data_IF_443385833605
#
_entry.id   IF_443385833605
#
_cell.length_a   1.000
_cell.length_b   1.000
_cell.length_c   1.000
_cell.angle_alpha   90.00
_cell.angle_beta   90.00
_cell.angle_gamma   90.00
#
_symmetry.space_group_name_H-M   'P 1'
#
loop_
_entity.id
_entity.type
_entity.pdbx_description
1 polymer ?
#
# COMPACT_ATOMS: atom_id res chain seq x y z
N UNK A 1 5.37 5.65 -17.02
CA UNK A 1 5.23 4.50 -17.24
C UNK A 1 3.90 4.11 -16.33
N UNK A 2 2.59 4.15 -16.80
CA UNK A 2 1.13 3.43 -15.57
C UNK A 2 1.98 1.97 -15.58
N UNK A 3 2.53 1.62 -14.26
CA UNK A 3 2.67 0.29 -14.09
C UNK A 3 1.26 -0.15 -13.59
N UNK A 4 0.40 -0.98 -13.83
CA UNK A 4 -0.87 -2.01 -13.35
C UNK A 4 0.07 -2.82 -13.16
N UNK A 5 -0.06 -2.69 -11.12
CA UNK A 5 0.17 -4.04 -11.01
C UNK A 5 -0.51 -4.91 -10.76
N UNK A 6 -0.27 -5.95 -11.54
CA UNK A 6 -0.71 -7.05 -12.42
C UNK A 6 -1.08 -8.30 -11.13
N UNK A 7 -0.70 -8.44 -9.82
CA UNK A 7 -0.14 -9.20 -9.17
C UNK A 7 -1.04 -9.26 -7.62
N UNK A 8 -1.28 -7.80 -7.36
CA UNK A 8 -2.18 -7.78 -6.26
C UNK A 8 -3.07 -8.65 -5.72
N UNK A 9 -2.25 -10.24 -4.69
CA UNK A 9 -3.42 -10.95 -4.49
C UNK A 9 -4.49 -10.61 -3.21
N UNK A 10 -5.23 -10.77 -3.44
CA UNK A 10 -6.47 -11.08 -2.50
C UNK A 10 -7.39 -12.25 -2.43
N UNK A 11 -6.81 -12.30 -0.67
CA UNK A 11 -7.34 -13.86 -0.12
C UNK A 11 -8.43 -13.80 0.17
N UNK A 12 -9.31 -15.15 0.70
CA UNK A 12 -10.50 -15.05 0.87
C UNK A 12 -10.82 -14.98 2.23
N UNK A 13 -11.69 -13.64 2.26
CA UNK A 13 -12.04 -12.94 3.50
C UNK A 13 -11.98 -11.82 3.22
N UNK A 14 -11.63 -11.01 2.50
CA UNK A 14 -11.43 -9.64 2.33
C UNK A 14 -12.71 -9.40 1.30
N UNK A 15 -13.23 -8.19 1.28
CA UNK A 15 -14.78 -8.04 0.27
C UNK A 15 -14.41 -8.31 -0.83
N UNK A 16 -14.59 -9.10 -1.65
CA UNK A 16 -14.80 -9.98 -2.85
C UNK A 16 -14.55 -8.90 -3.97
N UNK A 17 -12.77 -7.99 -4.52
CA UNK A 17 -12.62 -7.83 -5.84
C UNK A 17 -11.45 -8.53 -5.80
N UNK A 18 -11.69 -10.14 -6.47
CA UNK A 18 -10.96 -10.48 -7.69
C UNK A 18 -10.53 -9.31 -8.49
N UNK A 19 -9.68 -8.99 -8.13
CA UNK A 19 -8.90 -7.86 -9.33
C UNK A 19 -9.08 -6.55 -9.51
N UNK A 20 -8.59 -5.62 -8.82
CA UNK A 20 -7.83 -4.05 -8.82
C UNK A 20 -7.17 -4.13 -9.77
N UNK A 21 -7.03 -2.58 -10.27
CA UNK A 21 -5.72 -2.34 -11.11
C UNK A 21 -5.38 -1.55 -10.06
N UNK A 22 -4.29 -1.36 -9.62
CA UNK A 22 -2.95 0.09 -9.26
C UNK A 22 -3.11 0.89 -10.05
N UNK A 23 -2.65 1.88 -10.22
CA UNK A 23 -2.39 3.01 -10.92
C UNK A 23 -1.28 3.57 -9.96
N UNK A 24 0.25 3.41 -10.67
CA UNK A 24 1.66 4.49 -9.98
C UNK A 24 1.40 5.35 -10.61
N UNK A 25 1.19 6.66 -10.13
CA UNK A 25 1.13 7.70 -10.81
C UNK A 25 2.62 8.34 -10.19
N UNK A 26 3.96 8.74 -11.44
CA UNK A 26 4.76 9.28 -11.05
C UNK A 26 4.67 10.57 -10.71
N UNK A 27 5.09 11.63 -9.83
CA UNK A 27 5.72 12.65 -9.36
C UNK A 27 5.72 13.57 -10.65
N UNK A 28 5.77 13.50 -11.70
CA UNK A 28 5.90 14.56 -13.09
C UNK A 28 4.76 14.48 -13.63
N UNK A 29 4.02 13.60 -13.59
CA UNK A 29 2.87 13.30 -14.26
C UNK A 29 1.39 12.94 -13.72
N UNK A 30 1.01 13.57 -12.30
CA UNK A 30 -0.05 13.18 -11.87
C UNK A 30 -1.31 13.80 -12.77
N UNK A 31 -1.52 15.24 -13.08
CA UNK A 31 -2.78 15.47 -13.58
C UNK A 31 -2.65 14.69 -14.67
N UNK A 32 -2.02 14.60 -16.05
CA UNK A 32 -1.97 14.40 -17.59
C UNK A 32 -2.41 12.83 -17.13
N UNK A 33 -1.89 11.81 -16.11
CA UNK A 33 -2.34 10.16 -15.75
C UNK A 33 -3.30 10.34 -15.71
N UNK A 34 -4.28 11.91 -14.93
CA UNK A 34 -5.35 11.39 -14.47
C UNK A 34 -6.15 11.96 -15.61
N UNK A 35 -5.92 12.77 -16.14
CA UNK A 35 -6.96 13.24 -17.49
C UNK A 35 -6.86 11.96 -18.28
N UNK A 36 -5.99 11.28 -18.80
CA UNK A 36 -6.36 9.90 -19.33
C UNK A 36 -6.75 9.03 -18.91
N UNK A 37 -6.98 8.64 -17.24
CA UNK A 37 -7.42 7.61 -16.74
C UNK A 37 -8.98 8.15 -17.08
N UNK A 38 -9.47 9.73 -16.73
CA UNK A 38 -10.37 9.79 -16.39
C UNK A 38 -11.63 9.53 -18.23
N UNK A 39 -10.45 9.57 -19.21
CA UNK A 39 -10.96 9.24 -20.75
C UNK A 39 -10.92 7.79 -20.75
N UNK A 40 -10.62 6.71 -20.31
CA UNK A 40 -10.92 5.42 -19.97
C UNK A 40 -11.76 4.37 -18.82
N UNK A 41 -12.03 5.31 -17.71
CA UNK A 41 -12.85 5.58 -16.99
C UNK A 41 -13.74 4.15 -16.62
N UNK A 42 -14.50 4.81 -17.93
CA UNK A 42 -16.17 3.87 -18.14
C UNK A 42 -15.75 2.25 -18.91
N UNK A 43 -14.31 2.00 -19.47
CA UNK A 43 -14.10 1.15 -19.73
C UNK A 43 -13.88 0.27 -18.78
N UNK A 44 -12.88 0.97 -17.60
CA UNK A 44 -12.33 -0.34 -16.37
C UNK A 44 -13.45 -1.06 -15.87
N UNK A 45 -13.51 -2.10 -15.91
CA UNK A 45 -14.27 -2.89 -15.00
C UNK A 45 -13.87 -3.44 -13.76
N UNK A 46 -13.29 -2.42 -13.08
CA UNK A 46 -12.57 -2.75 -12.47
C UNK A 46 -11.96 -1.77 -11.13
N UNK A 47 -12.11 -1.46 -9.78
CA UNK A 47 -11.89 -0.03 -9.10
C UNK A 47 -10.49 0.15 -9.18
N UNK A 48 -10.19 1.16 -9.18
CA UNK A 48 -8.67 1.67 -9.46
C UNK A 48 -8.51 2.28 -8.16
N UNK A 49 -7.08 1.91 -7.72
CA UNK A 49 -6.57 2.32 -6.13
C UNK A 49 -5.49 3.42 -6.91
N UNK A 50 -5.45 4.60 -6.35
CA UNK A 50 -4.24 5.67 -6.88
C UNK A 50 -3.18 5.39 -5.80
N UNK A 51 -2.10 5.42 -6.51
CA UNK A 51 -0.91 4.97 -5.44
C UNK A 51 0.18 6.40 -5.70
N UNK A 52 1.02 6.56 -4.22
CA UNK A 52 2.02 7.46 -4.06
C UNK A 52 2.89 7.15 -3.26
N UNK A 53 3.92 7.60 -2.91
CA UNK A 53 4.73 7.46 -1.69
C UNK A 53 5.04 9.38 -1.59
N UNK A 54 3.96 9.41 -0.29
CA UNK A 54 4.29 11.05 -0.17
C UNK A 54 4.59 11.29 1.17
N UNK A 55 5.25 10.69 1.72
CA UNK A 55 5.98 11.16 2.92
C UNK A 55 7.61 10.02 3.12
N UNK A 56 8.36 10.28 3.94
CA UNK A 56 9.70 9.58 3.73
C UNK A 56 9.62 8.81 4.99
N UNK A 57 9.98 7.29 4.62
CA UNK A 57 9.91 6.05 5.56
C UNK A 57 11.38 5.73 6.12
N UNK A 58 11.33 4.17 6.16
CA UNK A 58 12.41 4.09 7.04
C UNK A 58 13.40 3.81 5.51
N UNK A 59 15.00 4.31 6.05
CA UNK A 59 16.09 4.46 5.23
C UNK A 59 15.70 4.88 3.70
N UNK A 60 14.49 5.33 3.24
CA UNK A 60 13.97 6.00 2.33
C UNK A 60 14.71 7.63 2.21
N UNK A 61 14.92 8.10 1.08
CA UNK A 61 14.59 9.36 0.35
C UNK A 61 13.67 10.53 0.60
N UNK A 62 14.29 11.46 1.10
CA UNK A 62 13.12 12.60 1.24
C UNK A 62 12.63 12.99 -0.48
N UNK A 63 12.73 12.45 -1.62
CA UNK A 63 12.25 12.38 -2.93
C UNK A 63 10.69 11.85 -2.59
N UNK A 64 9.88 12.56 -2.11
CA UNK A 64 8.48 12.14 -2.16
C UNK A 64 7.71 12.63 -3.13
N UNK A 65 6.18 12.31 -3.23
CA UNK A 65 5.30 13.44 -3.80
C UNK A 65 4.76 15.03 -2.80
N UNK A 66 5.11 16.01 -3.62
CA UNK A 66 3.87 16.59 -3.11
C UNK A 66 2.66 16.05 -2.56
N UNK A 67 2.70 15.73 -1.23
CA UNK A 67 1.50 15.46 -0.89
C UNK A 67 0.15 15.99 -0.73
N UNK A 68 -0.22 17.09 -0.58
CA UNK A 68 -1.01 18.39 -0.86
C UNK A 68 -1.78 18.48 -2.06
N UNK A 69 -0.30 19.17 -2.63
CA UNK A 69 -1.35 19.29 -4.34
C UNK A 69 -1.09 17.93 -4.97
N UNK A 70 -0.91 16.60 -4.31
CA UNK A 70 -1.25 15.44 -5.28
C UNK A 70 -2.47 15.31 -4.47
N UNK A 71 -3.08 14.91 -3.55
CA UNK A 71 -3.87 14.81 -2.46
C UNK A 71 -5.40 15.40 -3.19
N UNK A 72 -5.10 16.79 -2.93
CA UNK A 72 -5.90 17.89 -4.13
C UNK A 72 -5.87 18.03 -5.75
N UNK A 73 -5.59 17.43 -6.27
CA UNK A 73 -5.66 17.12 -7.77
C UNK A 73 -6.21 15.60 -7.58
N UNK A 74 -5.99 14.79 -7.08
CA UNK A 74 -6.66 13.37 -7.24
C UNK A 74 -7.96 13.52 -6.91
N UNK A 75 -8.08 14.16 -5.32
CA UNK A 75 -9.29 14.42 -5.23
C UNK A 75 -10.96 14.67 -5.90
N UNK A 76 -10.20 16.08 -6.49
CA UNK A 76 -10.65 17.07 -7.50
C UNK A 76 -11.35 16.12 -8.66
N UNK A 77 -10.48 15.15 -9.24
CA UNK A 77 -10.72 14.32 -10.44
C UNK A 77 -11.85 13.13 -10.32
N UNK A 78 -11.19 12.22 -9.09
CA UNK A 78 -12.04 11.00 -8.45
C UNK A 78 -12.41 10.89 -7.05
N UNK A 79 -13.07 12.31 -6.65
CA UNK A 79 -13.59 11.81 -5.35
C UNK A 79 -13.56 10.33 -4.31
N UNK A 80 -13.74 9.33 -4.97
CA UNK A 80 -14.61 8.11 -4.54
C UNK A 80 -13.27 7.25 -4.47
N UNK A 81 -12.11 7.60 -5.08
CA UNK A 81 -11.20 6.66 -5.37
C UNK A 81 -10.51 5.89 -3.75
N UNK A 82 -9.98 4.89 -4.22
CA UNK A 82 -9.10 4.57 -2.99
C UNK A 82 -7.83 5.14 -2.97
N UNK A 83 -6.86 5.47 -2.13
CA UNK A 83 -5.98 6.11 -2.36
C UNK A 83 -4.89 4.98 -1.53
N UNK A 84 -3.59 4.58 -2.16
CA UNK A 84 -2.79 4.02 -1.66
C UNK A 84 -1.40 4.77 -1.16
N UNK A 85 -1.69 5.33 -0.14
CA UNK A 85 -0.17 6.64 0.43
C UNK A 85 0.51 5.35 1.38
N UNK A 86 1.83 6.08 0.50
CA UNK A 86 2.82 4.95 1.28
C UNK A 86 3.81 6.26 1.70
N UNK A 87 5.19 5.39 2.09
CA UNK A 87 6.05 6.28 2.52
C UNK A 87 7.41 5.62 1.94
N UNK A 88 8.09 6.38 1.14
CA UNK A 88 9.30 6.19 0.70
C UNK A 88 10.52 5.59 0.99
N UNK A 89 10.63 3.60 0.97
CA UNK A 89 11.29 3.32 1.72
C UNK A 89 12.59 2.70 1.08
N UNK A 90 13.98 2.37 1.71
CA UNK A 90 15.15 1.86 1.14
C UNK A 90 15.03 0.76 2.20
N UNK A 91 15.77 -0.13 1.90
CA UNK A 91 15.82 -1.34 1.91
C UNK A 91 17.38 -1.74 1.92
N UNK A 92 18.52 -2.38 2.60
CA UNK A 92 19.98 -2.72 2.33
C UNK A 92 20.09 -3.90 3.06
N UNK A 93 20.86 -5.08 2.23
CA UNK A 93 21.18 -5.70 2.74
C UNK A 93 22.38 -6.23 3.86
N UNK A 94 22.39 -6.89 4.59
CA UNK A 94 23.44 -6.37 5.62
C UNK A 94 23.27 -5.50 6.82
N UNK A 95 22.12 -4.46 6.67
CA UNK A 95 22.14 -3.14 7.33
C UNK A 95 21.08 -3.42 8.29
N UNK A 96 21.12 -2.40 9.46
CA UNK A 96 19.81 -2.50 10.47
C UNK A 96 19.10 -2.12 9.03
N UNK A 97 17.16 -2.69 9.06
CA UNK A 97 16.57 -1.83 8.89
C UNK A 97 15.27 -1.27 9.52
N UNK A 98 15.60 -0.34 9.92
CA UNK A 98 14.36 0.18 11.32
C UNK A 98 12.74 -0.03 10.10
N UNK A 99 12.02 -0.10 10.62
CA UNK A 99 10.72 0.08 10.59
C UNK A 99 9.91 1.20 10.38
N UNK A 100 8.39 1.03 10.17
CA UNK A 100 8.10 2.56 10.32
C UNK A 100 8.00 3.08 11.92
N UNK A 101 8.45 4.14 12.25
CA UNK A 101 8.46 4.56 13.76
C UNK A 101 6.69 5.51 14.01
N UNK A 102 7.03 5.42 15.16
CA UNK A 102 5.69 6.55 15.56
C UNK A 102 5.06 7.90 15.08
N UNK A 103 6.40 8.86 14.43
CA UNK A 103 6.20 9.91 13.67
C UNK A 103 5.89 9.43 12.44
N UNK A 104 6.67 8.63 12.21
CA UNK A 104 5.58 8.47 10.41
C UNK A 104 4.62 8.11 10.48
N UNK A 105 3.88 7.10 11.43
CA UNK A 105 2.30 6.41 11.27
C UNK A 105 1.34 8.47 11.73
N UNK A 106 1.93 8.49 12.76
CA UNK A 106 1.64 10.08 12.93
C UNK A 106 1.18 11.24 12.13
N UNK A 107 2.18 11.35 11.40
CA UNK A 107 2.32 11.94 10.24
C UNK A 107 1.75 11.36 9.45
N UNK A 108 1.33 10.51 8.85
CA UNK A 108 0.37 9.92 7.82
C UNK A 108 -0.89 9.94 8.79
N UNK A 109 -0.91 9.90 9.57
CA UNK A 109 -2.16 9.86 10.22
C UNK A 109 -3.17 11.21 10.37
N UNK A 110 -2.49 12.18 10.56
CA UNK A 110 -2.86 13.59 10.83
C UNK A 110 -3.12 13.97 8.80
N UNK A 111 -2.40 13.68 7.91
CA UNK A 111 -2.69 14.03 6.72
C UNK A 111 -3.80 12.87 6.32
N UNK A 112 -4.43 11.98 6.43
CA UNK A 112 -5.14 11.22 5.91
C UNK A 112 -6.37 11.53 6.70
N UNK A 113 -6.56 12.50 8.08
CA UNK A 113 -7.80 12.18 8.66
C UNK A 113 -8.83 13.34 7.88
N UNK A 114 -8.32 14.45 7.23
CA UNK A 114 -8.68 15.29 6.20
C UNK A 114 -9.70 14.44 5.41
N UNK A 115 -9.61 13.57 5.07
CA UNK A 115 -10.24 12.60 3.42
C UNK A 115 -10.87 11.89 3.79
N UNK A 116 -12.06 11.44 2.61
CA UNK A 116 -12.90 11.32 2.86
C UNK A 116 -12.99 9.57 2.39
N UNK A 117 -12.15 9.09 1.28
CA UNK A 117 -11.62 8.30 0.71
C UNK A 117 -11.34 6.89 1.09
N UNK A 118 -11.54 5.77 1.34
CA UNK A 118 -10.63 4.52 1.59
C UNK A 118 -9.07 5.14 1.46
N UNK A 119 -8.56 4.72 2.40
CA UNK A 119 -7.17 4.76 2.64
C UNK A 119 -6.55 3.65 2.52
N UNK A 120 -5.58 2.74 1.64
CA UNK A 120 -4.44 1.21 2.03
C UNK A 120 -3.03 2.33 2.06
N UNK A 121 -2.83 1.89 3.36
CA UNK A 121 -1.19 2.52 3.14
C UNK A 121 -0.11 1.00 2.93
N UNK A 122 0.63 1.39 1.70
CA UNK A 122 1.67 0.40 0.96
C UNK A 122 2.63 0.24 1.96
N UNK A 123 2.89 -1.09 2.47
CA UNK A 123 4.11 -0.62 3.66
C UNK A 123 4.96 -2.23 3.20
N UNK A 124 6.25 -2.33 3.48
CA UNK A 124 7.15 -2.89 2.75
C UNK A 124 7.03 -4.40 3.87
N UNK A 125 7.11 -5.67 3.82
CA UNK A 125 6.91 -6.62 4.26
C UNK A 125 8.15 -7.14 5.20
N UNK A 126 9.15 -6.76 5.13
CA UNK A 126 10.45 -6.95 5.59
C UNK A 126 10.53 -6.00 6.67
N UNK A 127 9.81 -4.50 6.63
CA UNK A 127 10.31 -3.68 7.29
C UNK A 127 8.67 -3.84 8.45
N UNK A 128 7.70 -4.55 8.70
CA UNK A 128 6.22 -4.47 9.24
C UNK A 128 6.56 -4.65 10.74
N UNK A 129 7.68 -6.59 10.39
CA UNK A 129 7.69 -6.78 11.48
C UNK A 129 7.96 -6.03 12.96
N UNK A 130 9.05 -4.59 12.69
CA UNK A 130 9.04 -4.50 13.89
C UNK A 130 8.63 -2.95 14.23
N UNK A 131 7.24 -2.74 13.52
CA UNK A 131 6.29 -1.87 13.33
C UNK A 131 4.75 -2.19 13.50
N UNK A 132 4.48 -3.14 13.94
CA UNK A 132 3.16 -3.52 14.48
C UNK A 132 2.32 -3.48 14.96
N UNK A 133 3.03 -2.35 15.97
CA UNK A 133 2.38 -1.35 17.04
C UNK A 133 1.98 -0.15 16.81
N UNK A 134 2.83 0.46 15.56
CA UNK A 134 2.59 1.72 15.22
C UNK A 134 1.46 1.51 13.83
N UNK A 135 1.57 0.64 13.50
CA UNK A 135 0.83 0.20 11.81
C UNK A 135 -0.63 -0.19 12.49
N UNK A 136 -0.70 -1.02 13.85
CA UNK A 136 -1.89 -1.35 14.63
C UNK A 136 -2.55 -0.07 15.29
N UNK A 137 -2.12 0.96 15.70
CA UNK A 137 -2.48 2.12 16.00
C UNK A 137 -2.69 2.93 14.96
N UNK A 138 -1.92 3.19 13.62
CA UNK A 138 -2.79 3.94 12.28
C UNK A 138 -3.82 3.52 12.41
N UNK A 139 -4.24 2.08 11.54
CA UNK A 139 -5.56 1.42 11.38
C UNK A 139 -6.56 1.88 12.40
N UNK A 140 -6.34 1.99 13.48
CA UNK A 140 -7.64 1.97 14.41
C UNK A 140 -8.23 3.70 14.29
N UNK A 141 -7.28 4.03 13.69
CA UNK A 141 -7.69 5.84 13.37
C UNK A 141 -8.89 6.04 12.78
N UNK A 142 -9.42 5.13 11.86
CA UNK A 142 -10.75 4.98 11.12
C UNK A 142 -10.85 4.01 10.39
N UNK A 143 -12.13 3.64 9.99
CA UNK A 143 -12.34 1.98 9.71
C UNK A 143 -12.36 2.37 8.22
N UNK A 144 -12.07 3.25 7.64
CA UNK A 144 -11.78 3.19 5.94
C UNK A 144 -10.24 3.03 5.97
N UNK A 145 -9.43 2.72 6.57
CA UNK A 145 -8.45 2.67 6.92
C UNK A 145 -7.91 1.16 6.19
N UNK A 146 -6.62 0.25 5.70
CA UNK A 146 -6.10 -0.72 5.48
C UNK A 146 -4.71 -1.01 5.23
N UNK A 147 -3.94 -1.85 5.57
CA UNK A 147 -2.75 -2.31 4.73
C UNK A 147 -2.36 -2.89 3.73
N UNK A 148 -1.48 -2.56 2.81
CA UNK A 148 -1.43 -3.31 1.69
C UNK A 148 0.25 -3.59 1.78
N UNK A 149 0.27 -4.59 1.81
CA UNK A 149 1.94 -5.49 2.08
C UNK A 149 2.60 -6.00 1.14
N UNK A 150 3.77 -5.08 0.51
CA UNK A 150 4.56 -5.69 -0.79
C UNK A 150 5.75 -6.23 -0.66
N UNK A 151 6.24 -6.52 -1.42
CA UNK A 151 7.77 -6.70 -1.53
C UNK A 151 8.98 -6.44 -2.67
N UNK A 152 9.76 -5.57 -2.70
CA UNK A 152 11.01 -5.69 -3.58
C UNK A 152 11.47 -6.90 -3.63
N UNK A 153 11.60 -6.44 -5.28
CA UNK A 153 12.66 -8.29 -5.68
C UNK A 153 14.15 -8.38 -4.80
N UNK A 154 14.41 -7.30 -4.03
CA UNK A 154 15.77 -7.71 -3.18
C UNK A 154 15.67 -8.03 -1.73
N UNK A 155 13.73 -7.36 -1.14
CA UNK A 155 13.50 -7.71 -0.04
C UNK A 155 13.65 -9.65 0.54
N UNK A 156 14.56 -9.31 1.87
CA UNK A 156 14.78 -10.72 2.57
C UNK A 156 13.75 -10.05 3.27
N UNK A 157 12.88 -11.57 3.60
CA UNK A 157 11.68 -11.45 4.65
C UNK A 157 11.42 -13.11 4.26
N UNK A 158 11.03 -13.44 5.78
CA UNK A 158 10.52 -14.86 5.86
C UNK A 158 9.06 -14.96 5.23
N UNK A 159 8.55 -16.23 5.05
CA UNK A 159 6.94 -16.89 5.41
C UNK A 159 6.52 -16.24 6.83
N UNK A 160 7.29 -16.68 7.87
CA UNK A 160 6.91 -16.23 8.97
C UNK A 160 6.56 -14.87 9.39
N UNK A 161 7.11 -13.91 8.94
CA UNK A 161 7.26 -12.79 8.94
C UNK A 161 6.16 -12.16 8.15
N UNK A 162 5.22 -12.88 7.08
CA UNK A 162 3.67 -12.76 6.37
C UNK A 162 2.57 -13.23 7.51
N UNK A 163 3.33 -14.22 8.09
CA UNK A 163 2.05 -15.03 9.01
C UNK A 163 2.18 -14.54 10.14
N UNK A 164 3.10 -13.83 11.16
CA UNK A 164 3.56 -12.68 11.99
C UNK A 164 2.58 -11.53 11.73
N UNK A 165 2.40 -10.55 10.38
CA UNK A 165 1.46 -9.93 10.05
C UNK A 165 0.36 -10.53 9.84
N UNK A 166 -0.32 -11.60 9.35
CA UNK A 166 -1.78 -12.02 9.31
C UNK A 166 -2.13 -11.96 10.61
N UNK A 167 -1.65 -12.48 11.35
CA UNK A 167 -1.89 -12.75 13.06
C UNK A 167 -2.05 -11.34 14.01
N UNK A 168 -1.60 -10.40 13.56
CA UNK A 168 -1.65 -8.79 14.07
C UNK A 168 -2.80 -8.28 13.67
N UNK A 169 -2.83 -8.33 12.31
CA UNK A 169 -3.82 -7.66 11.31
C UNK A 169 -5.19 -8.31 11.15
N UNK A 170 -6.49 -7.24 11.25
CA UNK A 170 -8.01 -7.96 10.91
C UNK A 170 -7.55 -8.60 9.16
N UNK A 171 -7.51 -9.38 8.63
CA UNK A 171 -7.66 -10.10 8.07
C UNK A 171 -8.28 -9.40 6.72
N UNK A 172 -9.42 -8.85 7.08
CA UNK A 172 -9.93 -8.43 5.72
C UNK A 172 -10.13 -6.82 5.87
N UNK A 173 -8.32 -6.29 6.59
CA UNK A 173 -8.30 -4.80 6.11
C UNK A 173 -6.73 -4.92 6.03
N UNK A 174 -6.05 -6.09 5.09
CA UNK A 174 -4.80 -6.87 5.12
C UNK A 174 -5.20 -6.84 3.58
N UNK A 175 -4.02 -6.45 2.57
CA UNK A 175 -3.95 -6.82 1.08
C UNK A 175 -2.58 -7.28 0.97
N UNK A 176 -2.06 -8.59 0.02
CA UNK A 176 -1.15 -9.00 -0.03
C UNK A 176 -0.30 -8.32 -1.65
N UNK A 177 0.62 -7.33 -1.88
CA UNK A 177 1.12 -7.53 -3.24
C UNK A 177 2.90 -8.42 -2.95
N UNK A 178 2.77 -9.67 -2.81
CA UNK A 178 3.82 -10.49 -2.94
C UNK A 178 4.76 -10.83 -4.17
N UNK A 179 5.74 -11.63 -3.93
CA UNK A 179 6.26 -11.71 -5.69
C UNK A 179 6.68 -13.17 -5.29
N UNK A 180 6.74 -14.25 -6.66
CA UNK A 180 6.88 -15.59 -6.27
C UNK A 180 8.32 -15.81 -5.66
N UNK A 181 9.19 -16.73 -5.52
CA UNK A 181 7.94 -17.96 -4.89
C UNK A 181 7.48 -17.65 -3.19
N UNK A 182 7.62 -16.89 -2.60
CA UNK A 182 7.14 -16.49 -1.57
C UNK A 182 5.72 -16.54 -1.26
N UNK A 183 4.93 -16.07 -2.01
CA UNK A 183 3.79 -15.80 -1.92
C UNK A 183 3.21 -17.31 -2.22
N UNK A 184 3.84 -18.03 -3.06
CA UNK A 184 3.21 -19.50 -2.84
C UNK A 184 3.12 -20.39 -1.97
N UNK A 185 4.50 -19.96 -1.61
CA UNK A 185 4.55 -20.69 0.20
C UNK A 185 3.68 -19.83 1.64
N UNK A 186 3.59 -18.66 0.91
CA UNK A 186 2.15 -17.52 2.02
C UNK A 186 1.25 -18.78 2.09
N UNK A 187 0.69 -19.07 0.59
CA UNK A 187 -0.55 -19.45 0.51
C UNK A 187 -0.76 -20.91 0.66
N UNK A 188 0.08 -21.54 0.78
CA UNK A 188 0.29 -22.72 1.40
C UNK A 188 0.22 -23.14 2.69
N UNK A 189 1.07 -22.14 3.88
CA UNK A 189 1.01 -22.07 4.55
C UNK A 189 -0.44 -21.85 5.43
N UNK A 190 -0.79 -20.86 4.85
CA UNK A 190 -2.57 -20.51 4.96
C UNK A 190 -3.31 -21.52 4.38
N UNK A 191 -3.27 -22.37 4.06
CA UNK A 191 -4.18 -23.31 3.51
C UNK A 191 -5.15 -23.25 2.10
N UNK A 192 -4.55 -21.87 1.91
CA UNK A 192 -5.15 -21.65 0.24
C UNK A 192 -4.34 -22.38 -0.91
N UNK A 193 -5.17 -23.74 -1.17
CA UNK A 193 -4.39 -24.51 -2.12
C UNK A 193 -5.15 -23.84 -3.37
N UNK A 194 -4.38 -24.09 -4.60
CA UNK A 194 -4.94 -23.84 -6.09
C UNK A 194 -4.86 -24.89 -7.12
#
# INVERSE_FOLDING_TARGET
VLSICPNALWLPGTVSSAYSSVCVLCIFSVRPSLELLEHVKLRLRRPVWINADILPGPNGNDAVVDAKGFLDTVTSFFPDVTLSLGWSTGWHPGKHNNGYDWMMVKEMAQICNTLSQPVTYPVRAALVRQSVSELCWLLQQSDRYSLTVWTGKQDEYSVEDLLHIRENFDKSRVYYDILEPQNSEFKKAIGIEY
#
